data_IF_224326706966
#
_entry.id   IF_224326706966
#
_cell.length_a   1.000
_cell.length_b   1.000
_cell.length_c   1.000
_cell.angle_alpha   90.00
_cell.angle_beta   90.00
_cell.angle_gamma   90.00
#
_symmetry.space_group_name_H-M   'P 1'
#
loop_
_entity.id
_entity.type
_entity.pdbx_description
1 polymer ?
#
# COMPACT_ATOMS: atom_id res chain seq x y z
N UNK A 1 4.95 -3.94 7.18
CA UNK A 1 5.80 -3.49 6.64
C UNK A 1 5.28 -3.55 5.44
N UNK A 2 5.20 -2.69 4.26
CA UNK A 2 4.36 -1.84 3.40
C UNK A 2 5.64 -1.73 2.74
N UNK A 3 6.28 -2.31 1.26
CA UNK A 3 6.76 -1.58 0.01
C UNK A 3 5.96 -0.66 -0.52
N UNK A 4 5.53 0.18 0.06
CA UNK A 4 4.80 1.58 -0.57
C UNK A 4 5.24 2.11 -1.80
N UNK A 5 3.89 1.83 -3.04
CA UNK A 5 4.23 2.83 -4.36
C UNK A 5 4.61 3.68 -3.92
N UNK A 6 5.87 3.99 -4.00
CA UNK A 6 6.93 5.31 -4.44
C UNK A 6 6.20 6.41 -5.19
N UNK A 7 5.39 7.30 -5.08
CA UNK A 7 4.32 8.46 -5.97
C UNK A 7 5.38 8.74 -7.44
N UNK A 8 6.99 8.66 -7.12
CA UNK A 8 7.63 8.31 -8.03
C UNK A 8 8.53 9.83 -8.07
N UNK A 9 9.12 10.12 -9.15
CA UNK A 9 9.97 11.13 -9.75
C UNK A 9 8.92 12.38 -10.22
N UNK A 10 8.00 12.91 -9.43
CA UNK A 10 7.43 14.20 -9.83
C UNK A 10 8.68 14.82 -9.05
N UNK A 11 8.56 15.84 -10.36
CA UNK A 11 9.12 17.19 -9.91
C UNK A 11 8.75 18.12 -8.79
N UNK A 12 7.20 17.78 -8.74
CA UNK A 12 6.83 18.52 -7.47
C UNK A 12 7.16 17.97 -6.08
N UNK A 13 7.51 16.70 -5.70
CA UNK A 13 8.19 16.14 -5.14
C UNK A 13 9.07 16.96 -3.77
N UNK A 14 10.55 17.96 -4.61
CA UNK A 14 10.95 18.84 -3.53
C UNK A 14 10.20 19.95 -3.83
N UNK A 15 9.36 20.38 -3.94
CA UNK A 15 8.69 21.41 -3.39
C UNK A 15 7.31 20.82 -2.21
N UNK A 16 7.39 19.92 -1.85
CA UNK A 16 6.35 19.27 -0.71
C UNK A 16 7.35 19.62 0.77
N UNK A 17 6.85 20.77 1.40
CA UNK A 17 6.98 20.87 2.75
C UNK A 17 7.24 19.51 3.73
N UNK A 18 6.11 18.72 3.37
CA UNK A 18 6.65 17.44 4.01
C UNK A 18 7.49 16.42 3.71
N UNK A 19 8.57 16.48 2.43
CA UNK A 19 9.03 16.00 2.02
C UNK A 19 10.15 15.29 2.76
N UNK A 20 10.35 15.84 4.10
CA UNK A 20 11.50 15.85 4.84
C UNK A 20 11.00 14.75 6.20
N UNK A 21 9.50 15.15 6.47
CA UNK A 21 8.85 14.73 7.44
C UNK A 21 8.50 12.69 6.78
N UNK A 22 8.26 12.80 6.05
CA UNK A 22 7.84 11.22 5.23
C UNK A 22 9.16 11.19 4.46
N UNK A 23 10.23 11.29 4.51
CA UNK A 23 11.97 10.92 4.48
C UNK A 23 12.29 10.22 5.99
N UNK A 24 11.92 10.73 6.81
CA UNK A 24 12.07 10.37 7.65
C UNK A 24 11.72 8.89 8.49
N UNK A 25 10.15 9.21 7.98
CA UNK A 25 9.07 8.20 8.31
C UNK A 25 9.08 6.80 7.75
N UNK A 26 9.60 6.91 6.46
CA UNK A 26 9.97 6.25 5.22
C UNK A 26 11.01 5.12 5.90
N UNK A 27 12.44 5.84 6.66
CA UNK A 27 13.56 5.67 7.07
C UNK A 27 13.19 4.81 8.38
N UNK A 28 12.51 4.89 8.96
CA UNK A 28 12.39 4.87 10.76
C UNK A 28 10.94 3.53 10.36
N UNK A 29 10.43 3.34 9.00
CA UNK A 29 10.06 2.02 8.65
C UNK A 29 10.59 1.44 8.54
N UNK A 30 11.91 1.31 7.51
CA UNK A 30 12.39 0.28 6.90
C UNK A 30 13.73 -0.40 8.23
N UNK A 31 13.56 0.53 9.07
CA UNK A 31 14.06 -0.17 10.68
C UNK A 31 13.20 -0.37 11.64
N UNK A 32 12.14 -0.77 10.93
CA UNK A 32 10.55 -1.20 11.50
C UNK A 32 10.75 -0.64 13.36
N UNK A 33 11.03 1.33 13.50
CA UNK A 33 10.63 1.67 14.16
C UNK A 33 9.79 2.23 14.10
N UNK A 34 8.92 2.58 13.52
CA UNK A 34 7.07 3.22 13.70
C UNK A 34 6.25 2.21 13.78
N UNK A 35 5.62 2.74 15.17
CA UNK A 35 4.60 1.68 15.55
C UNK A 35 3.40 1.51 14.31
N UNK A 36 3.11 2.52 13.51
CA UNK A 36 1.85 2.49 12.69
C UNK A 36 3.18 2.84 11.11
N UNK A 37 2.84 1.25 10.31
CA UNK A 37 3.90 1.19 9.22
C UNK A 37 3.09 1.38 8.08
N UNK A 38 2.31 2.00 7.72
CA UNK A 38 1.76 3.03 7.17
C UNK A 38 1.06 4.77 7.37
N UNK A 39 2.59 5.30 7.04
CA UNK A 39 2.46 6.72 7.39
C UNK A 39 1.23 7.25 6.21
N UNK A 40 1.17 7.07 4.85
CA UNK A 40 0.33 8.11 4.01
C UNK A 40 -1.23 7.28 4.02
N UNK A 41 -1.48 6.98 5.18
CA UNK A 41 -2.58 6.44 5.34
C UNK A 41 -2.89 7.44 6.93
N UNK A 42 -2.79 8.31 7.38
CA UNK A 42 -2.45 8.99 8.17
C UNK A 42 -2.80 10.36 8.02
N UNK A 43 -3.73 10.98 8.78
CA UNK A 43 -4.59 12.26 8.66
C UNK A 43 -2.91 14.19 8.03
N UNK A 44 -2.31 13.55 9.16
CA UNK A 44 -0.91 14.56 9.12
C UNK A 44 -0.24 14.60 7.74
N UNK A 45 -0.22 13.31 7.08
CA UNK A 45 0.51 12.80 5.97
C UNK A 45 -0.35 12.78 4.64
N UNK A 46 -1.82 13.36 4.52
CA UNK A 46 -2.75 12.91 4.07
C UNK A 46 -2.69 13.98 2.79
N UNK A 47 -2.30 15.01 3.06
CA UNK A 47 -2.11 15.97 1.69
C UNK A 47 -0.87 16.49 1.44
N UNK A 48 -0.28 16.69 0.06
CA UNK A 48 0.49 17.25 -0.76
C UNK A 48 0.23 18.85 -1.12
N UNK A 49 0.92 19.38 -0.07
CA UNK A 49 1.21 21.43 -0.52
C UNK A 49 2.07 21.47 -1.36
N UNK A 50 1.80 22.43 -2.56
CA UNK A 50 2.29 22.54 -3.43
C UNK A 50 2.86 24.45 -3.54
N UNK A 51 4.13 24.34 -4.09
CA UNK A 51 4.37 26.08 -3.94
C UNK A 51 3.24 26.59 -4.37
N UNK A 52 2.54 26.33 -5.39
CA UNK A 52 2.03 26.97 -6.28
C UNK A 52 0.25 27.11 -5.51
N UNK A 53 -0.03 26.57 -4.53
CA UNK A 53 -1.05 27.38 -3.21
C UNK A 53 -2.27 25.68 -3.88
N UNK A 54 -1.86 25.05 -4.24
CA UNK A 54 -2.49 23.78 -4.78
C UNK A 54 -1.94 23.01 -3.85
N UNK A 55 -3.49 22.06 -2.88
CA UNK A 55 -3.44 21.10 -2.32
C UNK A 55 -4.53 19.94 -2.84
N UNK A 56 -3.58 19.03 -2.71
CA UNK A 56 -3.92 17.60 -3.47
C UNK A 56 -3.68 16.41 -2.31
N UNK A 57 -4.69 15.51 -2.18
CA UNK A 57 -4.54 13.97 -1.80
C UNK A 57 -3.80 13.22 -1.91
N UNK A 58 -2.88 12.43 -0.93
CA UNK A 58 -2.24 11.84 -0.90
C UNK A 58 -2.86 10.39 -1.91
N UNK A 59 -2.03 9.08 -2.50
CA UNK A 59 -2.36 8.79 -3.59
C UNK A 59 -3.39 7.24 -2.26
N UNK A 60 -2.81 6.93 -1.13
CA UNK A 60 -3.29 5.99 -0.51
C UNK A 60 -4.39 6.63 -0.10
N UNK A 61 -4.64 8.50 0.29
CA UNK A 61 -5.21 8.44 1.30
C UNK A 61 -6.80 8.51 0.74
N UNK A 62 -6.37 8.71 -0.75
CA UNK A 62 -7.67 8.63 -2.04
C UNK A 62 -8.06 6.87 -1.92
N UNK A 63 -7.04 6.19 -2.47
CA UNK A 63 -7.73 4.93 -2.55
C UNK A 63 -8.24 3.97 -1.06
N UNK A 64 -7.87 4.34 0.29
CA UNK A 64 -8.62 4.05 1.29
C UNK A 64 -9.38 4.38 1.61
N UNK A 65 -10.27 6.00 1.08
CA UNK A 65 -11.44 6.64 1.65
C UNK A 65 -12.51 5.68 2.08
N UNK A 66 -12.87 5.15 1.07
CA UNK A 66 -14.26 4.39 1.97
C UNK A 66 -14.11 3.43 2.97
N UNK A 67 -13.33 2.54 2.81
CA UNK A 67 -12.73 1.34 4.08
C UNK A 67 -12.77 2.47 5.46
N UNK A 68 -11.84 3.50 5.32
CA UNK A 68 -11.81 4.23 6.61
C UNK A 68 -12.55 5.10 7.00
N UNK A 69 -13.57 5.39 6.19
CA UNK A 69 -14.94 6.21 6.52
C UNK A 69 -15.45 5.40 7.31
N UNK A 70 -15.35 3.91 7.54
CA UNK A 70 -16.58 2.37 7.72
C UNK A 70 -15.20 2.10 9.02
N UNK A 71 -14.32 2.15 9.31
CA UNK A 71 -13.46 1.32 9.94
C UNK A 71 -11.74 2.35 10.63
N UNK A 72 -11.73 3.68 10.38
CA UNK A 72 -11.05 4.76 11.04
C UNK A 72 -9.65 4.26 9.99
N UNK A 73 -8.55 5.52 10.18
CA UNK A 73 -7.22 4.99 9.55
C UNK A 73 -6.48 4.28 9.92
N UNK A 74 -6.75 4.51 11.66
CA UNK A 74 -6.22 3.80 12.49
C UNK A 74 -5.57 2.01 12.24
N UNK A 75 -6.51 1.65 11.85
CA UNK A 75 -7.28 0.15 11.75
C UNK A 75 -6.95 -0.46 10.76
N UNK A 76 -6.79 0.62 9.24
CA UNK A 76 -6.37 0.43 7.65
C UNK A 76 -4.44 0.98 8.07
N UNK A 77 -4.03 1.49 8.93
CA UNK A 77 -2.67 1.48 8.76
C UNK A 77 -1.91 0.58 9.40
N UNK A 78 -2.72 -1.27 10.40
CA UNK A 78 -1.97 -1.52 11.16
C UNK A 78 -2.16 -2.96 10.45
N UNK A 79 -3.66 -3.33 9.63
CA UNK A 79 -3.93 -4.22 9.63
C UNK A 79 -3.94 -4.63 8.27
N UNK A 80 -3.76 -3.59 7.38
CA UNK A 80 -3.63 -3.54 5.68
C UNK A 80 -2.53 -3.77 5.05
N UNK A 81 -2.04 -4.94 4.30
CA UNK A 81 -0.99 -5.01 3.76
C UNK A 81 -0.85 -4.49 1.93
N UNK A 82 -0.48 -3.56 1.61
CA UNK A 82 -0.47 -3.46 -0.20
C UNK A 82 0.91 -3.76 -0.43
N UNK A 83 0.55 -4.34 -1.60
CA UNK A 83 1.81 -5.57 -2.54
C UNK A 83 1.81 -4.50 -3.49
N UNK A 84 2.97 -3.80 -3.70
CA UNK A 84 3.32 -3.16 -5.03
C UNK A 84 5.05 -3.52 -5.16
N UNK A 85 4.91 -4.82 -6.66
CA UNK A 85 6.18 -4.69 -6.84
C UNK A 85 7.38 -4.49 -7.26
N UNK A 86 7.02 -3.06 -8.09
CA UNK A 86 7.56 -2.25 -8.72
C UNK A 86 7.01 -1.12 -8.55
N UNK A 87 7.40 -0.43 -7.13
CA UNK A 87 6.42 0.66 -6.52
C UNK A 87 6.61 2.03 -7.26
N UNK A 88 7.50 2.07 -7.90
CA UNK A 88 8.01 3.31 -8.73
C UNK A 88 7.76 3.43 -10.11
N UNK A 89 7.14 4.61 -10.14
CA UNK A 89 6.18 5.26 -11.68
C UNK A 89 7.65 5.61 -12.99
N UNK A 90 7.78 5.00 -13.95
CA UNK A 90 8.53 5.35 -15.01
C UNK A 90 7.95 5.50 -15.83
N UNK A 91 8.39 6.65 -16.73
CA UNK A 91 7.31 6.93 -18.35
C UNK A 91 7.41 5.94 -19.32
N UNK A 92 8.51 5.20 -19.08
CA UNK A 92 8.57 3.73 -19.78
C UNK A 92 8.83 3.08 -19.12
N UNK A 93 8.32 2.51 -18.45
CA UNK A 93 8.31 1.14 -17.48
C UNK A 93 8.74 -0.01 -17.95
N UNK A 94 9.54 -0.43 -17.83
CA UNK A 94 10.39 -1.95 -18.21
C UNK A 94 10.82 -2.93 -17.02
N UNK A 95 9.38 -3.94 -16.90
CA UNK A 95 9.92 -4.76 -15.78
C UNK A 95 11.16 -5.90 -16.29
N UNK A 96 11.86 -5.94 -15.10
CA UNK A 96 12.94 -6.81 -15.40
C UNK A 96 12.72 -7.92 -15.99
N UNK A 97 13.45 -8.88 -16.69
CA UNK A 97 13.14 -10.27 -16.82
C UNK A 97 13.73 -10.86 -15.27
N UNK A 98 14.57 -10.47 -14.59
CA UNK A 98 15.14 -11.35 -13.58
C UNK A 98 14.68 -9.94 -12.36
N UNK A 99 14.24 -10.48 -11.54
CA UNK A 99 13.56 -9.97 -10.26
C UNK A 99 15.08 -8.94 -9.29
N UNK A 100 15.33 -8.26 -8.80
CA UNK A 100 16.50 -7.70 -8.09
C UNK A 100 16.75 -8.52 -6.52
N UNK A 101 17.78 -8.68 -6.44
CA UNK A 101 17.82 -9.16 -4.83
C UNK A 101 17.12 -8.89 -3.87
N UNK A 102 16.89 -7.57 -3.72
CA UNK A 102 15.92 -6.99 -2.53
C UNK A 102 14.90 -7.44 -2.94
N UNK A 103 13.99 -7.82 -3.95
CA UNK A 103 12.92 -8.70 -3.93
C UNK A 103 12.78 -9.48 -2.49
N UNK A 104 13.49 -10.16 -2.48
CA UNK A 104 13.88 -11.65 -1.52
C UNK A 104 13.49 -10.46 -0.15
N UNK A 105 13.87 -9.76 -0.12
CA UNK A 105 13.08 -8.79 1.74
C UNK A 105 11.95 -8.83 1.52
N UNK A 106 11.20 -8.16 0.04
CA UNK A 106 9.48 -7.71 0.21
C UNK A 106 8.80 -9.00 0.56
N UNK A 107 9.33 -10.37 -0.49
CA UNK A 107 8.94 -11.85 -0.25
C UNK A 107 9.07 -12.12 1.26
N UNK A 108 10.20 -11.93 1.96
CA UNK A 108 10.15 -12.39 3.67
C UNK A 108 9.58 -11.65 4.59
N UNK A 109 9.06 -10.37 3.81
CA UNK A 109 7.72 -9.72 5.04
C UNK A 109 6.29 -9.97 4.66
N UNK A 110 6.33 -10.30 3.29
CA UNK A 110 4.72 -10.55 3.15
C UNK A 110 4.70 -12.14 3.79
N UNK A 111 5.75 -13.35 3.37
CA UNK A 111 5.33 -14.29 4.33
C UNK A 111 5.31 -14.01 5.59
N UNK A 112 5.65 -13.17 6.76
CA UNK A 112 5.63 -12.69 7.80
C UNK A 112 3.94 -12.13 8.31
N UNK A 113 4.04 -11.02 6.78
CA UNK A 113 2.40 -11.01 7.09
C UNK A 113 1.48 -12.20 7.77
N UNK A 114 1.57 -12.90 6.25
CA UNK A 114 0.58 -14.08 6.51
C UNK A 114 0.66 -14.92 7.83
N UNK A 115 1.94 -15.11 7.95
CA UNK A 115 2.17 -15.86 9.64
C UNK A 115 0.97 -14.50 10.57
N UNK A 116 1.11 -13.16 10.45
CA UNK A 116 -0.10 -12.84 11.31
C UNK A 116 -1.15 -12.63 11.05
N UNK A 117 -1.58 -13.46 9.92
CA UNK A 117 -2.96 -12.92 9.19
C UNK A 117 -3.75 -11.85 9.21
N UNK A 118 -2.80 -10.90 8.08
CA UNK A 118 -3.02 -9.58 7.96
C UNK A 118 -3.84 -9.96 6.50
N UNK A 119 -4.51 -8.57 6.30
CA UNK A 119 -5.31 -8.60 5.14
C UNK A 119 -4.19 -8.35 3.93
N UNK A 120 -4.27 -8.71 2.78
CA UNK A 120 -3.31 -8.61 1.50
C UNK A 120 -4.33 -8.07 0.79
N UNK A 121 -3.92 -6.98 0.30
CA UNK A 121 -4.34 -5.95 -1.11
C UNK A 121 -3.34 -6.64 -2.85
N UNK A 122 -3.50 -7.05 -3.37
CA UNK A 122 -3.20 -7.59 -4.46
C UNK A 122 -3.35 -6.76 -5.60
N UNK A 123 -2.49 -5.30 -6.00
CA UNK A 123 -2.65 -4.65 -6.91
C UNK A 123 -2.41 -5.04 -8.06
N UNK A 124 -1.25 -5.34 -8.53
CA UNK A 124 -0.14 -5.46 -10.01
C UNK A 124 0.32 -6.95 -9.56
N UNK A 125 0.89 -7.39 -10.62
CA UNK A 125 2.07 -8.60 -11.15
C UNK A 125 1.47 -9.65 -10.48
N UNK A 126 0.07 -10.39 -10.09
CA UNK A 126 -0.37 -11.32 -9.10
C UNK A 126 0.36 -12.68 -9.64
N UNK A 127 0.70 -12.72 -10.34
CA UNK A 127 1.30 -13.80 -11.06
C UNK A 127 2.74 -13.70 -10.94
N UNK A 128 3.14 -13.05 -10.61
CA UNK A 128 4.72 -12.97 -9.84
C UNK A 128 4.67 -13.08 -8.18
N UNK A 129 3.88 -12.47 -7.59
CA UNK A 129 3.39 -12.98 -6.05
C UNK A 129 3.47 -14.42 -5.92
N UNK A 130 2.37 -14.81 -6.73
CA UNK A 130 2.13 -16.27 -6.64
C UNK A 130 3.13 -16.91 -6.62
N UNK A 131 3.97 -16.86 -7.84
CA UNK A 131 5.11 -17.86 -8.21
C UNK A 131 5.93 -17.66 -7.02
N UNK A 132 6.88 -16.49 -6.15
CA UNK A 132 7.60 -16.30 -5.38
C UNK A 132 6.96 -16.30 -4.20
N UNK A 133 5.72 -16.12 -3.70
CA UNK A 133 5.27 -16.40 -2.42
C UNK A 133 3.84 -17.44 -2.80
N UNK A 134 4.13 -18.88 -3.16
CA UNK A 134 3.25 -19.81 -3.06
C UNK A 134 1.82 -19.88 -2.11
N UNK A 135 2.28 -19.70 -0.73
CA UNK A 135 1.38 -19.57 0.08
C UNK A 135 0.15 -18.55 -0.24
N UNK A 136 0.59 -17.68 -1.05
CA UNK A 136 -0.52 -16.97 -1.11
C UNK A 136 -1.84 -17.29 -1.73
N UNK A 137 -1.60 -18.66 -2.76
CA UNK A 137 -2.68 -19.11 -3.51
C UNK A 137 -4.08 -20.20 -2.80
N UNK A 138 -3.61 -20.22 -1.76
CA UNK A 138 -4.42 -21.03 -0.48
C UNK A 138 -5.09 -19.98 0.62
N UNK A 139 -4.33 -18.70 0.70
CA UNK A 139 -4.36 -17.72 2.05
C UNK A 139 -6.07 -17.07 1.44
N UNK A 140 -6.83 -17.23 2.72
CA UNK A 140 -7.93 -16.49 2.76
C UNK A 140 -8.27 -15.64 2.82
N UNK A 141 -6.72 -14.78 3.43
CA UNK A 141 -7.30 -13.00 3.53
C UNK A 141 -6.50 -12.09 2.23
N UNK A 142 -6.80 -12.74 1.23
CA UNK A 142 -6.33 -11.82 0.10
C UNK A 142 -7.92 -11.20 -0.11
N UNK A 143 -7.25 -9.71 -1.27
CA UNK A 143 -8.47 -8.94 -1.72
C UNK A 143 -7.81 -9.11 -3.04
N UNK A 144 -8.85 -9.42 -3.94
CA UNK A 144 -8.89 -8.98 -5.81
C UNK A 144 -9.12 -8.02 -5.72
N UNK A 145 -8.45 -7.22 -6.14
CA UNK A 145 -10.00 -5.99 -6.92
C UNK A 145 -9.93 -5.98 -8.33
N UNK A 146 -11.24 -5.86 -8.66
CA UNK A 146 -11.66 -5.67 -10.20
C UNK A 146 -10.85 -5.32 -10.68
N UNK A 147 -10.86 -3.80 -10.93
CA UNK A 147 -9.67 -3.17 -11.62
C UNK A 147 -8.38 -2.90 -10.81
N UNK A 148 -7.23 -3.45 -11.73
CA UNK A 148 -5.71 -3.50 -11.30
C UNK A 148 -5.27 -2.13 -11.48
N UNK A 149 -5.89 -1.19 -12.13
CA UNK A 149 -5.44 0.28 -12.29
C UNK A 149 -6.30 1.10 -11.37
N UNK A 150 -7.27 1.11 -10.92
CA UNK A 150 -7.96 1.82 -10.07
C UNK A 150 -7.94 0.89 -8.74
N UNK A 151 -7.01 1.11 -8.04
CA UNK A 151 -7.00 0.15 -6.37
C UNK A 151 -8.08 0.70 -5.56
N UNK A 152 -8.62 1.57 -5.67
CA UNK A 152 -9.57 2.02 -4.46
C UNK A 152 -10.46 0.82 -3.66
N UNK A 153 -10.25 0.72 -2.64
CA UNK A 153 -10.56 -0.30 -1.39
C UNK A 153 -12.14 0.21 -1.67
N UNK A 154 -13.41 -0.60 -2.13
CA UNK A 154 -14.56 0.24 -2.31
C UNK A 154 -14.94 -1.02 -2.86
N UNK A 155 -16.82 -1.27 -1.88
CA UNK A 155 -17.48 -2.23 -2.58
C UNK A 155 -17.57 -2.61 -4.16
N UNK A 156 -17.93 -1.99 -4.90
CA UNK A 156 -17.78 -2.19 -6.29
C UNK A 156 -16.22 -2.48 -6.66
N UNK A 157 -15.40 -2.82 -6.44
CA UNK A 157 -14.22 -3.10 -6.71
C UNK A 157 -13.67 -4.21 -6.26
N UNK A 158 -14.12 -4.75 -5.03
CA UNK A 158 -13.52 -5.53 -3.59
C UNK A 158 -15.01 -6.88 -4.19
N UNK A 159 -15.99 -6.40 -4.53
CA UNK A 159 -17.02 -7.23 -4.23
C UNK A 159 -18.04 -6.61 -2.69
N UNK A 160 -19.13 -6.45 -2.54
CA UNK A 160 -19.95 -6.29 -1.76
C UNK A 160 -19.60 -7.14 -0.24
N UNK A 161 -19.89 -8.61 -0.34
CA UNK A 161 -18.96 -9.23 0.94
C UNK A 161 -18.17 -9.45 0.98
N UNK A 162 -16.64 -9.24 0.00
CA UNK A 162 -15.33 -9.42 0.60
C UNK A 162 -15.01 -7.87 1.03
N UNK A 163 -15.79 -7.03 1.06
CA UNK A 163 -15.81 -5.21 1.14
C UNK A 163 -16.32 -5.68 3.12
N UNK A 164 -17.51 -6.27 3.29
CA UNK A 164 -18.01 -6.25 4.54
C UNK A 164 -17.09 -7.27 5.27
N UNK A 165 -16.35 -8.38 4.94
CA UNK A 165 -15.79 -8.79 5.75
C UNK A 165 -14.25 -8.60 6.16
N UNK A 166 -13.43 -7.76 5.41
CA UNK A 166 -12.50 -6.81 5.43
C UNK A 166 -12.89 -5.84 6.88
N UNK A 167 -14.45 -5.15 6.62
CA UNK A 167 -14.55 -3.94 7.24
C UNK A 167 -14.91 -4.39 8.71
N UNK A 168 -15.32 -5.55 9.28
CA UNK A 168 -15.65 -6.39 9.89
C UNK A 168 -13.99 -6.79 10.83
N UNK A 169 -13.13 -7.29 9.86
CA UNK A 169 -11.81 -7.80 10.59
C UNK A 169 -10.85 -6.79 11.05
N UNK A 170 -11.22 -5.71 10.28
CA UNK A 170 -10.43 -4.30 10.48
C UNK A 170 -10.75 -3.69 12.34
N UNK A 171 -12.13 -4.06 12.62
CA UNK A 171 -12.51 -3.14 13.62
C UNK A 171 -12.35 -4.41 14.82
N UNK A 172 -12.36 -5.70 15.01
CA UNK A 172 -11.86 -6.38 15.72
C UNK A 172 -10.38 -6.34 15.97
#
# INVERSE_FOLDING_TARGET
>A
MVLQANPGHDMKWETNSLSSVILDYDRKNLLHENKIPLCYTQPKTAYWHYDDGRVNQDWYWKRTRTIREVVGWKAVAHKLMYLEMFPYRSIKLRYPKTLPPSQQYTFHLLREGLKRNVWVVITRMENHWLKNVPELINYDQVIRLNSKQNVSLSPGNMQEDCFTSICNALRS
#
